data_IF_124462938602
#
_entry.id   IF_124462938602
#
_cell.length_a   1.000
_cell.length_b   1.000
_cell.length_c   1.000
_cell.angle_alpha   90.00
_cell.angle_beta   90.00
_cell.angle_gamma   90.00
#
_symmetry.space_group_name_H-M   'P 1'
#
loop_
_entity.id
_entity.type
_entity.pdbx_description
1 polymer ?
#
# COMPACT_ATOMS: atom_id res chain seq x y z
N UNK A 1 4.01 -5.01 0.01
CA UNK A 1 3.28 -3.92 0.18
C UNK A 1 3.90 -2.70 -0.18
N UNK A 2 2.87 -1.72 -0.53
CA UNK A 2 3.48 -0.45 -1.36
C UNK A 2 1.89 0.12 -0.72
N UNK A 3 2.13 1.36 -0.13
CA UNK A 3 1.55 2.23 0.48
C UNK A 3 1.06 3.21 -0.29
N UNK A 4 1.80 3.32 -1.58
CA UNK A 4 2.12 4.90 -2.80
C UNK A 4 2.59 5.69 -2.60
N UNK A 5 1.93 6.78 -3.28
CA UNK A 5 3.05 8.15 -3.03
C UNK A 5 1.78 8.98 -2.35
N UNK A 6 2.31 9.46 -0.72
CA UNK A 6 1.44 8.98 0.14
C UNK A 6 2.06 10.45 0.62
N UNK A 7 1.31 11.95 1.16
CA UNK A 7 1.59 13.16 1.74
C UNK A 7 2.40 13.04 3.18
N UNK A 8 3.10 12.91 3.10
CA UNK A 8 3.92 12.79 4.32
C UNK A 8 5.42 13.44 4.15
N UNK A 9 5.99 13.72 5.49
CA UNK A 9 7.50 14.03 5.83
C UNK A 9 8.33 13.67 4.44
N UNK A 10 8.05 12.08 4.44
CA UNK A 10 8.96 11.19 3.55
C UNK A 10 9.23 11.89 1.97
N UNK A 11 7.65 12.49 1.91
CA UNK A 11 7.88 13.27 0.61
C UNK A 11 7.18 14.87 0.08
N UNK A 12 8.14 15.38 1.23
CA UNK A 12 7.86 16.81 1.91
C UNK A 12 6.58 17.07 1.59
N UNK A 13 5.51 16.39 1.70
CA UNK A 13 4.28 16.76 1.52
C UNK A 13 3.53 16.92 0.28
N UNK A 14 4.65 16.34 -1.04
CA UNK A 14 4.35 15.91 -2.28
C UNK A 14 2.98 14.82 -2.81
N UNK A 15 3.38 13.85 -2.00
CA UNK A 15 1.75 12.83 -1.96
C UNK A 15 0.91 13.26 -2.48
N UNK A 16 0.58 12.62 -3.32
CA UNK A 16 -1.12 12.60 -4.22
C UNK A 16 -1.76 11.35 -3.63
N UNK A 17 -1.95 11.05 -2.70
CA UNK A 17 -2.51 10.19 -1.38
C UNK A 17 -2.20 10.61 -0.29
N UNK A 18 -3.84 10.90 0.24
CA UNK A 18 -4.10 11.25 2.22
C UNK A 18 -3.26 10.23 2.81
N UNK A 19 -3.06 10.26 4.42
CA UNK A 19 -2.59 9.28 5.15
C UNK A 19 -3.63 8.20 4.92
N UNK A 20 -5.17 8.31 4.66
CA UNK A 20 -6.31 7.33 5.14
C UNK A 20 -6.12 6.03 3.49
N UNK A 21 -5.60 7.18 2.61
CA UNK A 21 -5.66 6.37 1.43
C UNK A 21 -4.28 5.06 1.11
N UNK A 22 -3.19 5.94 2.06
CA UNK A 22 -1.89 5.29 2.18
C UNK A 22 -2.79 4.19 2.93
N UNK A 23 -2.79 4.33 4.04
CA UNK A 23 -3.05 2.87 4.76
C UNK A 23 -4.01 1.95 4.85
N UNK A 24 -4.85 2.49 4.02
CA UNK A 24 -5.93 1.41 3.16
C UNK A 24 -4.71 -0.10 2.66
N UNK A 25 -4.06 -0.47 1.91
CA UNK A 25 -3.61 -1.71 1.70
C UNK A 25 -2.70 -2.47 2.79
N UNK A 26 -1.71 -1.41 3.79
CA UNK A 26 -1.44 -2.37 4.67
C UNK A 26 -2.53 -2.65 5.61
N UNK A 27 -3.44 -1.74 6.11
CA UNK A 27 -4.62 -2.28 7.19
C UNK A 27 -4.95 -3.63 6.59
N UNK A 28 -6.03 -2.92 5.43
CA UNK A 28 -6.38 -4.79 4.39
C UNK A 28 -5.14 -5.71 4.64
N UNK A 29 -4.13 -5.33 4.31
CA UNK A 29 -3.24 -7.00 4.51
C UNK A 29 -2.57 -7.28 6.00
N UNK A 30 -3.45 -7.32 6.95
CA UNK A 30 -2.93 -6.95 8.65
C UNK A 30 -4.29 -7.63 9.11
N UNK A 31 -5.50 -7.34 8.26
CA UNK A 31 -6.81 -7.52 9.35
C UNK A 31 -7.77 -7.98 8.07
N UNK A 32 -7.25 -8.77 6.75
CA UNK A 32 -8.63 -9.16 6.29
C UNK A 32 -8.51 -10.86 6.27
N UNK A 33 -9.29 -11.63 6.53
CA UNK A 33 -9.64 -12.73 6.42
C UNK A 33 -8.71 -13.92 5.01
N UNK A 34 -9.24 -13.20 3.92
CA UNK A 34 -8.43 -13.63 3.15
C UNK A 34 -7.51 -12.71 1.93
N UNK A 35 -5.56 -12.83 2.06
CA UNK A 35 -5.33 -12.04 1.65
C UNK A 35 -4.09 -12.63 0.58
N UNK A 36 -3.72 -12.28 -0.49
CA UNK A 36 -2.16 -12.70 -1.29
C UNK A 36 -0.77 -13.34 -0.06
N UNK A 37 -0.48 -14.49 0.19
CA UNK A 37 0.75 -14.75 0.68
C UNK A 37 1.84 -14.27 -0.61
N UNK A 38 2.63 -13.90 0.48
CA UNK A 38 4.29 -14.15 -0.58
C UNK A 38 4.34 -12.65 -1.31
N UNK A 39 3.39 -12.13 -1.92
CA UNK A 39 3.12 -10.97 -2.92
C UNK A 39 3.46 -9.86 -2.49
N UNK A 40 4.05 -9.04 -4.07
CA UNK A 40 4.15 -7.55 -3.54
C UNK A 40 2.36 -7.21 -3.84
N UNK A 41 1.94 -6.47 -2.85
CA UNK A 41 0.66 -5.52 -3.67
C UNK A 41 0.40 -4.09 -3.01
N UNK A 42 -0.13 -3.72 -3.82
CA UNK A 42 -0.49 -1.88 -4.41
C UNK A 42 -1.90 -2.26 -4.60
N UNK A 43 -2.79 -1.07 -3.84
CA UNK A 43 -4.18 -0.68 -3.95
C UNK A 43 -4.77 -2.35 -3.60
N UNK A 44 -4.29 -3.16 -2.64
CA UNK A 44 -5.15 -4.10 -2.43
C UNK A 44 -4.98 -5.06 -3.60
N UNK A 45 -4.08 -5.33 -4.74
CA UNK A 45 -4.08 -5.97 -5.38
C UNK A 45 -2.56 -6.34 -5.62
N UNK A 46 -2.52 -7.91 -6.27
CA UNK A 46 -0.83 -8.51 -5.90
C UNK A 46 -0.66 -8.20 -7.18
N UNK A 47 0.56 -7.74 -7.57
CA UNK A 47 1.54 -7.22 -8.59
C UNK A 47 2.48 -8.40 -8.80
N UNK A 48 3.01 -8.65 -9.70
CA UNK A 48 3.68 -9.62 -9.94
C UNK A 48 5.04 -9.00 -9.92
N UNK A 49 6.09 -9.75 -9.21
CA UNK A 49 7.37 -9.41 -8.60
C UNK A 49 8.38 -9.96 -10.39
N UNK A 50 8.77 -8.89 -10.79
CA UNK A 50 9.64 -8.94 -11.49
C UNK A 50 10.78 -8.98 -11.43
N UNK A 51 11.44 -9.90 -11.87
CA UNK A 51 13.08 -10.55 -10.93
C UNK A 51 14.40 -9.22 -11.71
#
# INVERSE_FOLDING_TARGET
CCPGYVDTDMTSHKGRLTIDEGADTPIWLATAEEVPNGAFVYLRKAIEWLY
#
